data_IF_819989758148
#
_entry.id   IF_819989758148
#
_cell.length_a   1.000
_cell.length_b   1.000
_cell.length_c   1.000
_cell.angle_alpha   90.00
_cell.angle_beta   90.00
_cell.angle_gamma   90.00
#
_symmetry.space_group_name_H-M   'P 1'
#
loop_
_entity.id
_entity.type
_entity.pdbx_description
1 polymer ?
#
# COMPACT_ATOMS: atom_id res chain seq x y z
N UNK A 1 9.82 -32.90 -41.03
CA UNK A 1 9.84 -31.83 -41.28
C UNK A 1 9.63 -30.91 -40.23
N UNK A 2 10.41 -30.00 -39.48
CA UNK A 2 10.51 -29.74 -38.70
C UNK A 2 9.94 -27.97 -38.83
N UNK A 3 9.02 -27.73 -37.91
CA UNK A 3 7.82 -26.33 -38.00
C UNK A 3 9.44 -25.70 -37.17
N UNK A 4 9.79 -24.56 -37.78
CA UNK A 4 10.71 -23.41 -37.31
C UNK A 4 9.32 -22.80 -36.83
N UNK A 5 8.83 -22.97 -35.67
CA UNK A 5 8.04 -21.71 -34.86
C UNK A 5 8.91 -20.44 -34.82
N UNK A 6 8.15 -19.86 -35.80
CA UNK A 6 8.57 -18.25 -36.12
C UNK A 6 9.02 -17.31 -34.33
N UNK A 7 9.88 -16.91 -34.26
CA UNK A 7 9.99 -16.34 -33.03
C UNK A 7 8.90 -15.41 -32.48
N UNK A 8 8.02 -15.04 -32.87
CA UNK A 8 6.72 -13.69 -33.11
C UNK A 8 5.97 -15.23 -32.55
N UNK A 9 5.79 -16.16 -32.98
CA UNK A 9 4.49 -17.55 -32.38
C UNK A 9 5.23 -17.79 -30.91
N UNK A 10 6.50 -17.79 -30.86
CA UNK A 10 7.19 -18.10 -29.32
C UNK A 10 6.97 -16.93 -27.96
N UNK A 11 7.32 -15.88 -28.88
CA UNK A 11 6.85 -14.49 -28.23
C UNK A 11 5.53 -14.47 -27.52
N UNK A 12 4.40 -14.34 -28.73
CA UNK A 12 3.28 -14.62 -28.39
C UNK A 12 2.64 -15.84 -27.40
N UNK A 13 3.06 -17.13 -27.36
CA UNK A 13 2.89 -18.22 -26.76
C UNK A 13 3.11 -17.79 -25.25
N UNK A 14 4.69 -17.10 -25.26
CA UNK A 14 4.84 -16.61 -23.56
C UNK A 14 4.13 -15.80 -22.95
N UNK A 15 4.31 -14.46 -23.89
CA UNK A 15 3.11 -13.32 -23.62
C UNK A 15 1.90 -13.76 -22.62
N UNK A 16 1.30 -15.01 -23.25
CA UNK A 16 0.11 -15.75 -23.11
C UNK A 16 -0.06 -16.97 -21.87
N UNK A 17 1.68 -17.04 -21.13
CA UNK A 17 1.82 -17.50 -20.26
C UNK A 17 1.85 -16.96 -19.03
N UNK A 18 2.08 -15.81 -19.21
CA UNK A 18 1.81 -15.28 -17.81
C UNK A 18 0.68 -14.81 -17.53
N UNK A 19 0.10 -15.88 -16.78
CA UNK A 19 -0.49 -16.17 -16.01
C UNK A 19 -1.78 -14.74 -15.36
N UNK A 20 -2.91 -14.34 -15.92
CA UNK A 20 -3.68 -13.68 -14.70
C UNK A 20 -3.09 -12.95 -13.90
N UNK A 21 -3.18 -11.65 -13.92
CA UNK A 21 -2.55 -11.16 -12.51
C UNK A 21 -3.08 -11.80 -11.26
N UNK A 22 -2.43 -11.83 -10.22
CA UNK A 22 -2.94 -12.34 -8.87
C UNK A 22 -4.02 -11.20 -8.69
N UNK A 23 -5.03 -12.17 -8.20
CA UNK A 23 -6.69 -10.98 -7.34
C UNK A 23 -6.29 -10.49 -6.82
N UNK A 24 -6.87 -8.79 -6.76
CA UNK A 24 -6.15 -7.64 -6.38
C UNK A 24 -6.55 -7.83 -4.78
N UNK A 25 -5.89 -7.51 -4.24
CA UNK A 25 -6.19 -7.48 -2.36
C UNK A 25 -7.44 -6.03 -2.44
N UNK A 26 -8.26 -7.27 -1.37
CA UNK A 26 -9.03 -5.88 -0.50
C UNK A 26 -8.59 -5.12 -0.53
N UNK A 27 -7.83 -5.35 0.56
CA UNK A 27 -6.85 -3.75 1.51
C UNK A 27 -6.23 -2.63 0.11
N UNK A 28 -5.63 -3.07 -0.83
CA UNK A 28 -5.50 -1.79 -2.08
C UNK A 28 -7.17 -1.27 -2.24
N UNK A 29 -7.73 -1.69 -2.23
CA UNK A 29 -9.23 -0.94 -2.78
C UNK A 29 -9.18 0.00 -1.78
N UNK A 30 -9.41 -0.68 -0.38
CA UNK A 30 -9.33 0.50 1.34
C UNK A 30 -8.56 1.50 1.07
N UNK A 31 -7.41 1.65 0.33
CA UNK A 31 -6.09 2.44 0.57
C UNK A 31 -6.65 3.24 -0.47
N UNK A 32 -7.36 2.88 -2.07
CA UNK A 32 -6.97 3.92 -2.54
C UNK A 32 -7.87 4.99 -2.85
N UNK A 33 -9.47 4.30 -2.16
CA UNK A 33 -10.33 5.31 -1.76
C UNK A 33 -10.64 6.04 -0.23
N UNK A 34 -9.39 5.81 1.13
CA UNK A 34 -8.74 6.74 1.36
C UNK A 34 -8.54 8.26 1.00
N UNK A 35 -9.01 8.93 1.50
CA UNK A 35 -8.94 10.97 0.97
C UNK A 35 -8.22 10.99 1.79
N UNK A 36 -7.04 11.81 1.53
CA UNK A 36 -6.19 12.74 2.66
C UNK A 36 -5.83 13.69 1.59
N UNK A 37 -6.66 14.73 0.80
CA UNK A 37 -6.23 15.39 0.16
C UNK A 37 -6.48 16.84 0.92
N UNK A 38 -6.72 16.90 2.26
CA UNK A 38 -6.49 18.03 3.27
C UNK A 38 -6.04 17.94 4.25
N UNK A 39 -5.26 16.81 4.21
CA UNK A 39 -4.77 16.42 5.48
C UNK A 39 -2.86 17.32 5.28
N UNK A 40 -2.90 18.63 5.72
CA UNK A 40 -1.79 19.49 5.26
C UNK A 40 -0.23 19.27 6.39
N UNK A 41 -1.02 18.74 7.55
CA UNK A 41 0.07 18.43 8.36
C UNK A 41 1.52 17.65 7.92
N UNK A 42 2.51 18.01 7.68
CA UNK A 42 3.74 16.74 7.52
C UNK A 42 4.49 16.21 8.39
N UNK A 43 4.77 14.88 8.50
CA UNK A 43 5.13 14.29 9.42
C UNK A 43 6.31 13.46 8.55
N UNK A 44 7.51 13.46 9.49
CA UNK A 44 8.64 12.90 8.72
C UNK A 44 9.02 11.49 9.39
N UNK A 45 9.05 10.82 8.45
CA UNK A 45 9.01 8.84 9.42
C UNK A 45 10.04 8.50 8.89
N UNK A 46 10.83 7.42 9.93
CA UNK A 46 12.05 6.77 9.34
C UNK A 46 11.75 5.15 9.44
N UNK A 47 11.60 4.67 8.56
CA UNK A 47 11.64 3.39 8.06
C UNK A 47 13.36 2.79 8.14
N UNK A 48 13.08 1.45 8.11
CA UNK A 48 14.40 0.55 7.62
C UNK A 48 14.47 0.67 6.04
N UNK A 49 15.71 0.26 5.83
CA UNK A 49 16.01 -0.17 4.22
C UNK A 49 15.36 -0.91 3.50
N UNK A 50 15.02 -2.13 4.33
CA UNK A 50 14.01 -3.47 3.63
C UNK A 50 12.39 -2.80 3.51
N UNK A 51 12.18 -1.96 4.54
CA UNK A 51 10.80 -1.27 4.60
C UNK A 51 10.68 -0.44 3.43
N UNK A 52 11.52 0.20 3.22
CA UNK A 52 11.87 1.18 2.56
C UNK A 52 11.90 1.06 0.87
N UNK A 53 12.61 -0.18 0.40
CA UNK A 53 12.86 -0.83 -0.36
C UNK A 53 11.24 -1.54 -1.32
N UNK A 54 10.58 -1.99 -0.34
CA UNK A 54 9.31 -2.38 -0.33
C UNK A 54 8.11 -1.70 -0.62
N UNK A 55 8.52 -0.41 0.01
CA UNK A 55 7.43 1.17 -0.17
C UNK A 55 7.91 1.47 -1.14
N UNK A 56 9.27 1.35 -2.14
CA UNK A 56 9.18 2.05 -3.29
C UNK A 56 8.62 0.78 -4.34
N UNK A 57 8.58 -0.33 -4.18
CA UNK A 57 8.29 -1.43 -5.17
C UNK A 57 6.56 -1.24 -4.83
N UNK A 58 6.18 -1.06 -3.90
CA UNK A 58 4.59 -1.06 -3.59
C UNK A 58 3.56 0.09 -4.41
N UNK A 59 4.59 1.05 -4.20
CA UNK A 59 4.35 2.36 -5.27
C UNK A 59 4.09 2.60 -6.50
N UNK A 60 5.77 1.38 -7.24
CA UNK A 60 5.31 1.37 -8.65
C UNK A 60 4.61 0.18 -9.20
N UNK A 61 4.12 -0.54 -8.39
CA UNK A 61 3.13 -1.65 -8.43
C UNK A 61 1.93 -1.20 -8.56
N UNK A 62 1.47 -0.52 -7.63
CA UNK A 62 0.48 -0.21 -7.46
C UNK A 62 -0.22 1.22 -8.07
N UNK A 63 0.66 1.89 -7.86
CA UNK A 63 0.47 3.57 -8.12
C UNK A 63 -0.15 4.07 -7.15
N UNK A 64 -0.15 3.86 -5.84
CA UNK A 64 -0.10 4.43 -5.04
C UNK A 64 0.81 5.15 -4.02
N UNK A 65 0.42 6.47 -3.48
CA UNK A 65 1.37 7.06 -3.15
C UNK A 65 1.74 7.02 -1.66
N UNK A 66 3.14 6.33 -1.24
CA UNK A 66 3.49 5.88 0.02
C UNK A 66 3.13 7.07 1.02
N UNK A 67 3.17 8.07 1.55
CA UNK A 67 2.38 9.45 2.27
C UNK A 67 0.61 8.91 2.74
N UNK A 68 0.32 8.22 1.30
CA UNK A 68 -0.89 8.28 1.64
C UNK A 68 -1.36 6.49 1.99
N UNK A 69 -0.79 5.53 1.54
CA UNK A 69 -0.67 4.30 2.26
C UNK A 69 -0.09 4.23 3.81
N UNK A 70 0.86 5.40 3.93
CA UNK A 70 1.03 5.42 5.61
C UNK A 70 0.47 6.20 6.81
N UNK A 71 -0.64 6.91 6.32
CA UNK A 71 -1.40 7.84 6.52
C UNK A 71 -3.44 7.07 6.53
N UNK A 72 -3.17 6.38 5.70
CA UNK A 72 -4.41 5.14 5.91
C UNK A 72 -4.10 3.80 6.95
N UNK A 73 -2.47 3.86 6.77
CA UNK A 73 -1.91 2.33 8.05
C UNK A 73 -2.56 2.70 9.48
N UNK A 74 -2.02 4.04 9.49
CA UNK A 74 -2.34 4.80 11.07
C UNK A 74 -3.73 4.75 11.14
N UNK A 75 -4.51 5.31 10.40
CA UNK A 75 -6.12 5.42 10.72
C UNK A 75 -7.00 4.14 11.01
N UNK A 76 -6.36 3.06 10.20
CA UNK A 76 -6.57 1.48 10.10
C UNK A 76 -6.38 1.53 11.26
N UNK A 77 -4.95 1.49 11.92
CA UNK A 77 -4.47 0.71 13.30
C UNK A 77 -5.49 1.67 14.53
N UNK A 78 -5.72 2.97 13.95
CA UNK A 78 -6.08 3.36 15.16
C UNK A 78 -7.98 3.15 15.54
N UNK A 79 -8.61 2.32 14.25
CA UNK A 79 -10.08 2.38 14.13
C UNK A 79 -10.20 1.06 14.99
N UNK A 80 -9.16 0.26 14.55
CA UNK A 80 -9.06 -1.03 14.46
C UNK A 80 -8.69 -1.64 16.10
N UNK A 81 -7.96 -0.46 16.69
CA UNK A 81 -8.02 -0.92 18.66
C UNK A 81 -8.48 1.03 19.32
N UNK A 82 -9.50 0.77 19.21
CA UNK A 82 -10.13 2.04 20.35
C UNK A 82 -9.94 2.32 21.36
N UNK A 83 -9.04 1.10 22.47
CA UNK A 83 -8.06 1.13 23.10
C UNK A 83 -7.23 2.35 23.40
N UNK A 84 -6.37 2.25 22.30
CA UNK A 84 -5.33 4.08 22.03
C UNK A 84 -5.81 4.97 22.03
N UNK A 85 -7.22 5.44 21.16
CA UNK A 85 -8.02 6.48 21.77
C UNK A 85 -8.35 6.67 23.03
N UNK A 86 -8.79 5.93 24.00
CA UNK A 86 -9.17 5.59 25.54
C UNK A 86 -7.91 6.01 25.77
N UNK A 87 -7.20 5.43 25.99
CA UNK A 87 -5.76 5.56 26.41
C UNK A 87 -4.97 7.38 26.55
N UNK A 88 -5.54 7.89 25.22
CA UNK A 88 -4.83 8.99 25.09
C UNK A 88 -5.67 9.85 25.61
N UNK A 89 -7.27 9.97 25.98
CA UNK A 89 -8.23 10.75 26.10
C UNK A 89 -8.13 10.75 28.05
N UNK A 90 -7.38 9.71 28.45
CA UNK A 90 -7.35 9.57 29.50
C UNK A 90 -6.09 10.40 30.30
N UNK A 91 -5.60 10.29 29.39
CA UNK A 91 -3.90 10.77 29.94
C UNK A 91 -3.96 12.27 29.55
N UNK A 92 -4.96 13.06 28.76
CA UNK A 92 -4.83 14.44 28.38
C UNK A 92 -5.55 14.78 29.57
N UNK A 93 -7.25 14.28 30.11
CA UNK A 93 -7.74 14.58 31.21
C UNK A 93 -6.97 14.58 32.48
N UNK A 94 -5.82 14.21 32.46
CA UNK A 94 -5.42 13.82 33.83
C UNK A 94 -4.10 14.98 33.56
N UNK A 95 -3.81 15.62 32.67
CA UNK A 95 -2.99 16.49 32.53
C UNK A 95 -2.97 18.34 32.95
N UNK A 96 -4.75 18.49 33.21
CA UNK A 96 -5.71 19.43 33.25
C UNK A 96 -4.96 20.82 32.25
N UNK A 97 -5.15 20.16 30.98
CA UNK A 97 -4.71 21.35 29.84
C UNK A 97 -6.78 22.13 29.89
#
# INVERSE_FOLDING_TARGET
>A
MNEIKSLADQLRNNIHQQGKPPPEPEILEKIRKYDNRDHKSLMHIRFDRDTLKLLGQFKMATGVDVTKLVAFSVHQLLEQHPEIKTLVKHYIQQLNL
#
